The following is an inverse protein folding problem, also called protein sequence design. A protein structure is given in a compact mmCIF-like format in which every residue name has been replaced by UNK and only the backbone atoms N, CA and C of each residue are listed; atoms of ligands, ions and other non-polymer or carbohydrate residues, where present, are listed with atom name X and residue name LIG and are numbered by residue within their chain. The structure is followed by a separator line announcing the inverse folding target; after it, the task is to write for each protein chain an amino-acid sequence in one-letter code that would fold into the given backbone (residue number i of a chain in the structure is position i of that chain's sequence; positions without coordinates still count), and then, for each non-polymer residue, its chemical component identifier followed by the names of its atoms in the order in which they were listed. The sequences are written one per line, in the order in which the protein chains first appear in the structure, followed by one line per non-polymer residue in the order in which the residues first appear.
data_IF_234872545636
#
_entry.id   IF_234872545636
#
_cell.length_a   1.000
_cell.length_b   1.000
_cell.length_c   1.000
_cell.angle_alpha   90.00
_cell.angle_beta   90.00
_cell.angle_gamma   90.00
#
_symmetry.space_group_name_H-M   'P 1'
#
loop_
_entity.id
_entity.type
_entity.pdbx_description
1 polymer ?
#
# COMPACT_ATOMS: atom_id res chain seq x y z
N UNK A 1 27.09 -17.64 -70.46
CA UNK A 1 27.75 -16.34 -70.00
C UNK A 1 28.50 -16.51 -68.72
N UNK A 2 29.39 -15.15 -68.08
CA UNK A 2 30.00 -15.60 -66.90
C UNK A 2 29.30 -13.95 -66.64
N UNK A 3 28.97 -14.54 -65.25
CA UNK A 3 28.24 -13.43 -64.28
C UNK A 3 29.84 -11.71 -64.03
N UNK A 4 29.06 -10.81 -64.94
CA UNK A 4 29.66 -9.30 -64.40
C UNK A 4 30.33 -9.28 -63.00
N UNK A 5 30.90 -8.10 -62.33
CA UNK A 5 31.37 -8.20 -60.47
C UNK A 5 30.49 -7.42 -60.10
N UNK A 6 29.46 -6.76 -61.18
CA UNK A 6 28.64 -5.71 -59.97
C UNK A 6 27.05 -7.10 -59.65
N UNK A 7 26.72 -8.13 -61.01
CA UNK A 7 25.82 -9.41 -60.63
C UNK A 7 26.16 -10.10 -59.44
N UNK A 8 27.57 -10.39 -59.46
CA UNK A 8 28.26 -11.07 -58.10
C UNK A 8 27.95 -10.28 -56.79
N UNK A 9 28.21 -9.03 -56.59
CA UNK A 9 27.99 -8.01 -55.35
C UNK A 9 26.39 -8.29 -55.38
N UNK A 10 25.67 -7.82 -56.53
CA UNK A 10 24.25 -7.65 -55.87
C UNK A 10 23.50 -9.31 -55.59
N UNK A 11 24.05 -10.36 -55.98
CA UNK A 11 23.87 -11.62 -55.22
C UNK A 11 23.99 -11.82 -53.77
N UNK A 12 25.54 -11.69 -53.65
CA UNK A 12 25.90 -11.98 -52.34
C UNK A 12 25.46 -11.28 -51.24
N UNK A 13 24.69 -9.96 -51.98
CA UNK A 13 24.06 -9.04 -50.95
C UNK A 13 22.71 -9.33 -50.33
N UNK A 14 22.00 -9.76 -51.43
CA UNK A 14 20.46 -10.98 -51.69
C UNK A 14 20.64 -11.48 -50.75
N UNK A 15 21.41 -12.97 -50.74
CA UNK A 15 22.64 -14.12 -50.37
C UNK A 15 22.04 -13.98 -48.30
N UNK A 16 23.42 -12.95 -48.27
CA UNK A 16 23.49 -11.99 -46.91
C UNK A 16 22.45 -11.66 -46.08
N UNK A 17 21.66 -10.76 -47.14
CA UNK A 17 19.93 -10.29 -46.79
C UNK A 17 19.15 -11.52 -46.23
N UNK A 18 18.90 -12.35 -46.82
CA UNK A 18 18.37 -13.72 -46.67
C UNK A 18 18.57 -14.25 -45.38
N UNK A 19 19.87 -14.82 -45.75
CA UNK A 19 20.36 -15.65 -44.13
C UNK A 19 20.30 -14.43 -43.11
N UNK A 20 20.44 -13.39 -42.99
CA UNK A 20 20.38 -12.37 -42.15
C UNK A 20 19.12 -12.05 -41.36
N UNK A 21 17.47 -12.23 -42.38
CA UNK A 21 16.36 -12.45 -41.90
C UNK A 21 16.09 -13.75 -41.19
N UNK A 22 16.72 -15.00 -42.19
CA UNK A 22 16.48 -16.06 -42.13
C UNK A 22 17.12 -16.31 -40.21
N UNK A 23 18.34 -16.31 -40.00
CA UNK A 23 18.82 -16.16 -38.55
C UNK A 23 18.26 -15.24 -37.83
N UNK A 24 17.44 -14.15 -38.27
CA UNK A 24 16.68 -13.22 -37.05
C UNK A 24 15.63 -13.73 -36.69
N UNK A 25 14.49 -14.28 -37.60
CA UNK A 25 13.93 -14.99 -37.64
C UNK A 25 13.34 -16.14 -36.99
N UNK A 26 14.68 -16.98 -37.08
CA UNK A 26 14.36 -18.29 -36.39
C UNK A 26 14.96 -18.50 -35.40
N UNK A 27 16.19 -18.09 -35.14
CA UNK A 27 17.27 -18.15 -34.02
C UNK A 27 17.72 -16.36 -33.23
N UNK A 28 17.05 -15.08 -33.67
CA UNK A 28 17.06 -13.83 -33.26
C UNK A 28 16.63 -14.27 -31.46
N UNK A 29 16.12 -14.92 -30.83
CA UNK A 29 15.86 -14.78 -29.53
C UNK A 29 16.90 -15.45 -28.92
N UNK A 30 17.55 -16.59 -28.99
CA UNK A 30 18.85 -16.89 -28.92
C UNK A 30 19.89 -16.37 -29.36
N UNK A 31 19.91 -15.94 -30.23
CA UNK A 31 21.11 -14.32 -30.44
C UNK A 31 21.37 -13.67 -29.59
N UNK A 32 19.80 -12.99 -29.37
CA UNK A 32 19.50 -11.81 -28.00
C UNK A 32 19.81 -12.23 -26.74
N UNK A 33 19.82 -13.74 -26.66
CA UNK A 33 20.28 -14.55 -25.23
C UNK A 33 21.70 -14.19 -25.48
N UNK A 34 22.25 -14.74 -26.48
CA UNK A 34 23.64 -14.91 -26.43
C UNK A 34 24.54 -13.42 -26.71
N UNK A 35 24.16 -12.68 -27.62
CA UNK A 35 24.67 -11.17 -27.78
C UNK A 35 24.44 -10.43 -26.49
N UNK A 36 23.63 -10.62 -25.76
CA UNK A 36 23.74 -9.73 -24.22
C UNK A 36 24.03 -10.83 -23.61
N UNK A 37 25.51 -10.98 -22.81
CA UNK A 37 25.93 -10.79 -22.06
C UNK A 37 25.50 -10.14 -21.05
N UNK A 38 24.76 -10.79 -19.95
CA UNK A 38 23.98 -10.04 -18.97
C UNK A 38 24.04 -8.82 -18.79
N UNK A 39 23.26 -8.45 -19.43
CA UNK A 39 22.32 -7.15 -18.31
C UNK A 39 21.44 -8.11 -17.62
N UNK A 40 21.37 -7.92 -17.07
CA UNK A 40 20.56 -8.26 -15.84
C UNK A 40 19.85 -6.83 -15.88
N UNK A 41 18.47 -7.61 -16.38
CA UNK A 41 16.86 -6.65 -16.35
C UNK A 41 17.26 -6.08 -14.64
N UNK A 42 17.32 -4.64 -14.74
CA UNK A 42 17.25 -4.52 -13.30
C UNK A 42 15.47 -4.55 -13.26
N UNK A 43 15.03 -5.75 -12.71
CA UNK A 43 13.68 -6.47 -12.29
C UNK A 43 14.30 -5.39 -10.82
N UNK A 44 14.06 -4.47 -10.93
CA UNK A 44 13.46 -3.63 -9.70
C UNK A 44 12.12 -3.80 -9.57
N UNK A 45 11.68 -5.26 -9.70
CA UNK A 45 10.55 -5.76 -9.10
C UNK A 45 11.02 -6.70 -7.48
N UNK A 46 10.35 -6.10 -6.49
CA UNK A 46 11.36 -6.77 -5.93
C UNK A 46 11.36 -8.59 -5.49
N UNK A 47 12.59 -8.52 -5.36
CA UNK A 47 13.48 -9.73 -5.05
C UNK A 47 12.45 -10.70 -4.40
N UNK A 48 11.59 -11.88 -4.60
CA UNK A 48 10.89 -12.73 -4.19
C UNK A 48 11.84 -12.84 -2.71
N UNK A 49 13.09 -12.80 -2.72
CA UNK A 49 14.24 -13.32 -1.43
C UNK A 49 13.61 -11.98 -0.03
N UNK A 50 13.42 -10.73 -0.52
CA UNK A 50 13.11 -9.50 1.12
C UNK A 50 12.05 -10.00 1.84
N UNK A 51 11.26 -11.43 1.62
CA UNK A 51 10.14 -11.54 2.85
C UNK A 51 10.60 -13.18 2.38
N UNK A 52 11.44 -14.00 2.39
CA UNK A 52 11.76 -14.87 2.25
C UNK A 52 12.24 -15.69 3.20
N UNK A 53 12.24 -14.59 4.45
CA UNK A 53 12.09 -14.81 6.00
C UNK A 53 10.95 -14.95 6.83
N UNK A 54 9.92 -14.27 5.66
CA UNK A 54 8.11 -14.58 6.17
C UNK A 54 7.49 -15.14 5.67
N UNK A 55 8.43 -16.47 5.42
CA UNK A 55 7.24 -17.47 4.54
C UNK A 55 6.88 -18.71 5.60
N UNK A 56 6.98 -18.60 6.78
CA UNK A 56 6.63 -19.24 7.78
C UNK A 56 5.76 -18.46 8.40
N UNK A 57 5.13 -17.10 8.32
CA UNK A 57 4.10 -15.96 9.04
C UNK A 57 3.06 -17.18 9.03
N UNK A 58 2.09 -16.68 10.07
CA UNK A 58 0.96 -17.67 10.10
C UNK A 58 0.15 -17.51 8.52
N UNK A 59 -0.91 -18.22 8.55
CA UNK A 59 -2.14 -18.26 7.40
C UNK A 59 -2.57 -16.77 7.68
N UNK A 60 -3.22 -15.68 6.96
CA UNK A 60 -4.18 -15.23 7.08
C UNK A 60 -5.30 -15.54 7.69
N UNK A 61 -6.07 -14.99 8.81
CA UNK A 61 -7.25 -15.58 9.21
C UNK A 61 -8.47 -16.15 8.01
N UNK A 62 -8.93 -17.13 7.93
CA UNK A 62 -9.70 -17.49 7.23
C UNK A 62 -11.36 -16.98 7.17
N UNK A 63 -11.49 -16.52 6.08
CA UNK A 63 -12.55 -15.80 5.43
C UNK A 63 -14.09 -15.78 6.56
N UNK A 64 -13.92 -14.93 8.04
CA UNK A 64 -16.13 -15.93 8.31
C UNK A 64 -15.61 -16.49 9.55
N UNK A 65 -14.22 -16.79 9.86
CA UNK A 65 -13.34 -17.19 11.32
C UNK A 65 -13.30 -16.56 12.14
N UNK A 66 -14.20 -16.18 13.18
CA UNK A 66 -13.88 -15.13 13.94
C UNK A 66 -12.49 -15.46 14.59
N UNK A 67 -11.77 -14.40 15.04
CA UNK A 67 -10.57 -14.37 16.06
C UNK A 67 -10.13 -15.86 17.29
N UNK A 68 -9.90 -16.43 17.56
CA UNK A 68 -9.98 -17.23 18.26
C UNK A 68 -8.51 -16.67 19.51
N UNK A 69 -9.17 -17.08 20.97
CA UNK A 69 -8.97 -16.55 21.74
C UNK A 69 -9.49 -15.35 22.11
N UNK A 70 -10.49 -14.64 21.56
CA UNK A 70 -10.97 -13.09 22.09
C UNK A 70 -12.13 -14.02 22.66
N UNK A 71 -12.48 -13.31 24.10
CA UNK A 71 -14.07 -13.41 24.98
C UNK A 71 -15.08 -11.91 23.88
N UNK A 72 -15.65 -13.06 23.57
CA UNK A 72 -16.87 -12.02 22.64
C UNK A 72 -17.76 -10.94 23.60
N UNK A 73 -17.70 -10.00 23.39
CA UNK A 73 -18.44 -8.95 24.19
C UNK A 73 -19.96 -9.00 24.14
N UNK A 74 -21.06 -9.13 25.05
CA UNK A 74 -22.56 -8.80 24.98
C UNK A 74 -22.53 -7.69 24.01
N UNK A 75 -23.18 -7.67 23.07
CA UNK A 75 -23.41 -6.29 22.43
C UNK A 75 -24.84 -6.22 23.16
N UNK A 76 -25.34 -5.04 23.12
CA UNK A 76 -26.52 -4.47 23.86
C UNK A 76 -27.51 -4.77 22.15
N UNK A 77 -28.25 -4.31 23.04
CA UNK A 77 -29.84 -4.87 21.72
C UNK A 77 -29.95 -2.89 20.64
N UNK A 78 -29.07 -1.82 21.28
CA UNK A 78 -29.09 -0.69 20.93
C UNK A 78 -28.93 -0.38 19.61
N UNK A 79 -29.62 0.05 19.08
CA UNK A 79 -29.40 0.85 17.31
C UNK A 79 -28.93 2.30 17.08
N UNK A 80 -28.23 2.83 16.33
CA UNK A 80 -28.01 3.95 16.41
C UNK A 80 -29.53 4.69 15.68
N UNK A 81 -29.94 5.77 15.72
CA UNK A 81 -31.37 6.20 15.30
C UNK A 81 -30.76 7.05 14.08
N UNK A 82 -29.61 7.55 14.05
CA UNK A 82 -28.81 8.46 13.24
C UNK A 82 -27.83 7.45 12.44
N UNK A 83 -27.50 8.14 10.98
CA UNK A 83 -26.16 7.42 10.52
C UNK A 83 -25.17 7.46 11.41
N UNK A 84 -23.94 6.10 11.13
CA UNK A 84 -23.13 5.62 11.72
C UNK A 84 -21.96 6.82 11.16
N UNK A 85 -21.35 7.70 11.54
CA UNK A 85 -20.14 8.71 11.28
C UNK A 85 -19.25 7.97 11.24
N UNK A 86 -18.24 7.87 10.15
CA UNK A 86 -16.63 7.07 10.05
C UNK A 86 -15.76 8.06 9.61
N UNK A 87 -15.13 8.83 10.13
CA UNK A 87 -13.64 9.38 9.98
C UNK A 87 -12.22 8.59 9.35
N UNK A 88 -12.69 9.40 8.28
CA UNK A 88 -10.85 8.51 7.19
C UNK A 88 -10.15 9.60 6.75
N UNK A 89 -9.01 9.44 6.22
CA UNK A 89 -8.44 10.20 5.87
C UNK A 89 -7.93 9.81 4.38
N UNK A 90 -7.08 9.97 3.71
CA UNK A 90 -7.09 9.85 2.59
C UNK A 90 -6.26 8.60 2.23
N UNK A 91 -6.83 7.45 1.96
CA UNK A 91 -6.22 6.32 1.78
C UNK A 91 -6.73 5.27 0.98
N UNK A 92 -6.26 4.68 0.30
CA UNK A 92 -6.91 3.66 -1.01
C UNK A 92 -7.77 2.47 -0.51
N UNK A 93 -6.46 1.54 0.68
CA UNK A 93 -7.51 1.06 1.34
C UNK A 93 -8.78 1.52 1.91
N UNK A 94 -9.40 2.46 2.01
CA UNK A 94 -10.81 3.10 2.66
C UNK A 94 -11.91 2.70 1.20
N UNK A 95 -11.21 2.59 0.11
CA UNK A 95 -12.56 2.68 -1.00
C UNK A 95 -13.43 1.33 -1.02
N UNK A 96 -12.96 0.02 -0.46
CA UNK A 96 -14.23 -0.62 -0.60
C UNK A 96 -15.17 -0.58 0.42
N UNK A 97 -15.14 0.29 1.62
CA UNK A 97 -15.95 0.75 2.49
C UNK A 97 -16.99 1.65 1.91
N UNK A 98 -16.67 2.43 1.36
CA UNK A 98 -16.74 3.95 0.13
C UNK A 98 -18.07 3.19 -0.96
N UNK A 99 -17.25 2.37 -1.91
CA UNK A 99 -17.77 1.61 -2.35
C UNK A 99 -18.79 0.67 -2.50
N UNK A 100 -18.83 0.36 -1.08
CA UNK A 100 -19.78 -0.70 -0.64
C UNK A 100 -21.28 0.55 0.01
N UNK A 101 -20.93 1.22 0.39
CA UNK A 101 -21.90 2.39 0.60
C UNK A 101 -22.50 3.17 -0.16
N UNK A 102 -21.72 2.69 -1.67
CA UNK A 102 -22.22 3.82 -2.49
C UNK A 102 -21.81 5.47 -2.83
N UNK A 103 -20.92 5.63 -2.01
CA UNK A 103 -20.29 6.54 -1.82
C UNK A 103 -20.20 7.63 0.17
N UNK A 104 -19.77 8.57 -0.07
CA UNK A 104 -19.57 8.86 1.25
C UNK A 104 -20.63 9.55 1.99
N UNK A 105 -22.11 9.61 1.43
CA UNK A 105 -23.35 9.90 2.25
C UNK A 105 -24.30 9.01 2.29
N UNK A 106 -24.99 8.97 3.22
CA UNK A 106 -26.05 7.82 3.47
C UNK A 106 -26.94 7.50 2.21
N UNK A 107 -26.97 6.38 1.42
CA UNK A 107 -27.82 6.33 0.25
C UNK A 107 -28.76 5.32 0.10
N UNK A 108 -29.92 5.50 -0.77
CA UNK A 108 -30.75 4.34 -0.75
C UNK A 108 -30.21 2.77 -1.64
N UNK A 109 -29.00 3.58 -2.25
CA UNK A 109 -28.17 2.39 -2.96
C UNK A 109 -27.23 1.73 -2.00
N UNK A 110 -26.94 2.21 -1.23
CA UNK A 110 -25.75 1.45 0.51
C UNK A 110 -26.37 0.00 0.63
N UNK A 111 -25.29 -0.41 0.15
CA UNK A 111 -25.32 -2.28 0.97
C UNK A 111 -25.48 -2.05 2.30
N UNK A 112 -24.68 -1.64 3.09
CA UNK A 112 -24.56 -1.05 4.56
C UNK A 112 -26.48 -1.23 4.98
N UNK A 113 -27.42 0.00 4.40
CA UNK A 113 -28.90 -0.02 4.32
C UNK A 113 -29.26 -1.62 3.98
N UNK A 114 -29.13 -1.22 2.84
CA UNK A 114 -29.94 -2.77 1.78
C UNK A 114 -29.75 -4.12 3.21
N UNK A 115 -28.16 -4.31 3.61
CA UNK A 115 -28.23 -5.65 4.44
C UNK A 115 -27.90 -5.64 5.66
N UNK A 116 -27.91 -4.63 6.28
CA UNK A 116 -27.74 -4.82 8.09
C UNK A 116 -28.73 -3.36 8.54
N UNK A 117 -29.60 -2.90 7.18
CA UNK A 117 -30.50 -1.30 8.28
C UNK A 117 -29.68 -0.46 8.62
N UNK A 118 -28.60 -0.21 7.86
CA UNK A 118 -27.15 0.68 8.73
C UNK A 118 -27.26 1.99 7.52
N UNK A 119 -27.39 3.05 8.07
CA UNK A 119 -26.84 4.23 7.08
C UNK A 119 -25.59 4.41 7.73
N UNK A 120 -24.58 5.11 6.81
CA UNK A 120 -23.43 5.21 7.07
C UNK A 120 -22.95 6.29 6.44
N UNK A 121 -22.54 7.21 6.87
CA UNK A 121 -21.40 8.25 6.56
C UNK A 121 -19.91 8.12 6.60
N UNK A 122 -19.00 8.71 5.56
CA UNK A 122 -17.91 8.97 5.81
C UNK A 122 -17.56 10.11 5.89
N UNK A 123 -16.28 10.67 6.65
CA UNK A 123 -15.67 12.25 6.69
C UNK A 123 -14.58 12.13 6.70
N UNK A 124 -13.71 12.84 5.33
CA UNK A 124 -12.72 13.13 4.98
C UNK A 124 -11.79 14.11 6.07
N UNK A 125 -11.29 13.63 7.02
CA UNK A 125 -10.30 14.11 8.01
C UNK A 125 -8.97 13.39 7.77
N UNK A 126 -8.17 14.70 7.27
CA UNK A 126 -6.42 14.70 7.16
C UNK A 126 -5.73 14.76 8.33
N UNK A 127 -6.32 15.59 9.05
CA UNK A 127 -5.67 15.87 10.00
C UNK A 127 -5.64 15.05 11.72
N UNK A 128 -4.39 14.16 11.79
CA UNK A 128 -5.09 13.36 12.88
C UNK A 128 -5.69 13.47 14.54
N UNK A 129 -5.36 15.24 14.80
CA UNK A 129 -5.69 15.75 15.76
C UNK A 129 -7.38 16.00 15.82
N UNK A 130 -7.28 16.64 14.75
CA UNK A 130 -8.85 17.20 13.57
C UNK A 130 -9.79 16.09 14.38
N UNK A 131 -9.34 14.75 13.80
CA UNK A 131 -9.78 13.59 13.53
C UNK A 131 -10.25 12.97 15.04
N UNK A 132 -9.35 13.11 15.88
CA UNK A 132 -9.54 12.87 17.02
C UNK A 132 -10.62 13.51 18.05
N UNK A 133 -9.76 15.05 17.13
CA UNK A 133 -11.37 15.84 18.48
C UNK A 133 -12.87 15.61 17.78
N UNK A 134 -12.95 15.41 16.26
CA UNK A 134 -14.15 14.63 15.79
C UNK A 134 -14.96 13.70 16.82
N UNK A 135 -14.15 12.96 17.00
CA UNK A 135 -14.55 11.56 17.82
C UNK A 135 -14.73 11.65 19.11
N UNK A 136 -13.77 12.80 19.88
CA UNK A 136 -14.36 13.04 21.03
C UNK A 136 -15.22 13.83 21.32
N UNK A 137 -15.90 14.83 20.57
CA UNK A 137 -17.01 15.18 20.52
C UNK A 137 -18.16 14.66 20.26
N UNK A 138 -17.76 13.66 19.36
CA UNK A 138 -19.31 12.69 19.06
C UNK A 138 -19.74 12.91 18.04
N UNK A 139 -18.38 13.88 16.71
CA UNK A 139 -18.72 14.13 15.47
C UNK A 139 -18.79 12.62 14.48
N UNK A 140 -17.84 12.24 14.85
CA UNK A 140 -17.74 10.45 14.11
C UNK A 140 -17.70 9.75 15.11
N UNK A 141 -18.26 8.43 15.20
CA UNK A 141 -18.56 7.13 16.01
C UNK A 141 -17.23 6.48 15.87
N UNK A 142 -16.77 6.18 14.42
CA UNK A 142 -15.57 5.74 14.07
C UNK A 142 -14.28 6.25 13.21
N UNK A 143 -13.10 6.16 13.93
CA UNK A 143 -12.08 6.51 13.54
C UNK A 143 -10.89 5.62 12.76
N UNK A 144 -11.07 5.46 11.70
CA UNK A 144 -10.22 4.52 11.22
C UNK A 144 -8.52 4.90 10.30
N UNK A 145 -8.00 4.09 11.23
CA UNK A 145 -6.64 4.74 11.82
C UNK A 145 -5.23 3.03 11.92
N UNK A 146 -4.77 3.56 11.52
CA UNK A 146 -2.91 2.84 11.75
C UNK A 146 -2.88 2.75 12.97
N UNK A 147 -2.00 1.46 13.08
CA UNK A 147 -1.88 0.98 14.89
C UNK A 147 -1.06 1.90 15.86
N UNK A 148 0.08 2.45 15.08
CA UNK A 148 0.77 3.55 15.15
C UNK A 148 0.15 4.93 15.79
N UNK A 149 -1.06 4.99 15.22
CA UNK A 149 -1.87 6.25 15.32
C UNK A 149 -2.66 5.77 16.54
N UNK A 150 -3.41 5.17 16.28
CA UNK A 150 -4.28 4.72 17.49
C UNK A 150 -3.88 4.01 18.35
N UNK A 151 -2.23 4.00 18.52
CA UNK A 151 -1.92 3.71 20.30
C UNK A 151 -1.66 4.96 20.86
N UNK A 152 -1.14 6.00 19.78
CA UNK A 152 -0.83 7.56 20.56
C UNK A 152 -2.20 7.91 20.90
N UNK A 153 -3.40 8.10 20.27
CA UNK A 153 -4.75 8.68 20.24
C UNK A 153 -5.53 7.64 21.58
N UNK A 154 -5.41 6.46 21.90
CA UNK A 154 -5.74 5.50 23.04
C UNK A 154 -4.75 5.95 24.25
N UNK A 155 -3.82 6.52 24.10
CA UNK A 155 -2.95 6.99 25.31
C UNK A 155 -3.26 8.60 25.88
N UNK A 156 -3.97 9.00 24.71
CA UNK A 156 -4.53 10.35 24.96
C UNK A 156 -6.02 10.29 25.29
N UNK A 157 -6.81 9.66 25.17
CA UNK A 157 -7.90 9.04 25.18
C UNK A 157 -7.84 8.58 26.69
N UNK A 158 -7.48 7.61 27.22
CA UNK A 158 -6.65 6.74 28.71
C UNK A 158 -6.61 8.06 29.91
N UNK A 159 -5.52 8.91 28.86
CA UNK A 159 -5.20 10.15 29.98
C UNK A 159 -6.29 11.26 30.18
N UNK A 160 -7.11 11.13 29.57
CA UNK A 160 -8.26 12.10 29.35
C UNK A 160 -9.56 11.39 30.36
N UNK A 161 -9.22 9.79 30.43
CA UNK A 161 -10.85 8.92 30.96
C UNK A 161 -11.88 8.69 29.91
N UNK A 162 -11.44 9.23 28.60
CA UNK A 162 -12.54 8.69 27.78
C UNK A 162 -11.93 6.93 27.24
N UNK A 163 -13.10 6.33 27.00
CA UNK A 163 -12.86 4.96 26.65
C UNK A 163 -13.37 4.88 25.08
N UNK A 164 -12.29 3.93 24.24
CA UNK A 164 -12.54 3.80 22.82
C UNK A 164 -11.83 2.12 22.72
N UNK A 165 -11.92 1.66 21.48
CA UNK A 165 -11.57 0.61 20.79
C UNK A 165 -11.31 0.19 19.82
N UNK A 166 -10.46 -0.82 19.56
CA UNK A 166 -9.86 -1.40 18.52
C UNK A 166 -11.00 -2.57 18.18
N UNK A 167 -11.56 -2.14 17.07
CA UNK A 167 -12.39 -3.50 16.96
C UNK A 167 -12.62 -4.01 15.41
N UNK A 168 -11.93 -3.93 14.85
CA UNK A 168 -11.53 -4.66 13.44
C UNK A 168 -10.39 -3.99 12.50
N UNK A 169 -9.52 -4.81 12.03
CA UNK A 169 -8.48 -4.58 11.24
C UNK A 169 -9.57 -4.59 9.81
N UNK A 170 -9.46 -3.44 9.46
CA UNK A 170 -9.99 -3.14 7.94
C UNK A 170 -8.97 -3.17 6.75
N UNK A 171 -7.88 -3.28 6.95
CA UNK A 171 -6.46 -2.94 6.10
C UNK A 171 -5.50 -3.15 6.35
N UNK A 172 -4.39 -3.42 5.05
CA UNK A 172 -2.55 -3.72 5.54
C UNK A 172 -2.53 -3.67 4.23
N UNK A 173 -0.82 -2.75 4.33
CA UNK A 173 -0.30 -2.54 3.67
C UNK A 173 1.02 -2.75 3.73
N UNK A 174 1.88 -3.03 2.32
CA UNK A 174 3.35 -3.41 2.06
C UNK A 174 3.84 -2.48 1.31
N UNK A 175 4.47 -0.99 1.80
CA UNK A 175 4.74 -0.82 1.12
C UNK A 175 3.99 0.85 0.43
N UNK A 176 2.63 0.89 1.49
CA UNK A 176 1.59 2.19 1.37
C UNK A 176 2.40 3.37 1.60
N UNK A 177 3.20 3.61 2.99
CA UNK A 177 3.90 4.61 3.19
C UNK A 177 5.40 4.24 2.62
N UNK A 178 5.71 5.21 2.29
CA UNK A 178 7.57 5.26 2.27
C UNK A 178 8.14 6.43 2.32
N UNK A 179 9.66 6.52 1.88
CA UNK A 179 10.36 7.74 2.09
C UNK A 179 10.98 8.29 1.01
N UNK A 180 10.47 9.23 0.38
CA UNK A 180 11.12 9.55 -1.07
C UNK A 180 12.64 11.03 -0.61
N UNK A 181 13.58 10.50 -0.87
CA UNK A 181 14.93 11.19 -0.68
C UNK A 181 15.68 11.88 -2.05
N UNK A 182 16.47 12.70 -1.49
CA UNK A 182 17.62 12.51 -3.47
C UNK A 182 18.24 11.54 -3.67
N UNK A 183 18.70 11.56 -4.65
CA UNK A 183 19.73 10.63 -5.42
C UNK A 183 20.82 10.30 -4.88
N UNK A 184 21.02 11.27 -4.03
CA UNK A 184 22.40 11.39 -3.48
C UNK A 184 22.63 10.57 -1.34
N UNK A 185 21.43 10.56 -1.56
CA UNK A 185 20.99 9.12 -0.42
C UNK A 185 20.94 8.40 -0.21
N UNK A 186 22.10 7.30 0.18
CA UNK A 186 21.71 5.87 -0.37
C UNK A 186 21.50 5.26 0.73
N UNK A 187 21.58 5.66 2.07
CA UNK A 187 21.06 5.26 3.48
C UNK A 187 20.21 6.06 4.64
N UNK A 188 19.40 4.77 5.32
CA UNK A 188 18.84 6.23 6.44
C UNK A 188 20.20 7.08 7.24
N UNK A 189 21.58 6.72 7.46
CA UNK A 189 22.45 6.73 7.99
C UNK A 189 22.96 8.18 7.23
N UNK A 190 22.61 8.68 5.91
CA UNK A 190 23.40 9.57 5.24
C UNK A 190 21.70 10.86 5.31
N UNK A 191 20.37 10.80 6.44
CA UNK A 191 20.33 11.34 6.53
C UNK A 191 20.57 12.60 7.53
N UNK A 192 21.80 11.98 8.55
CA UNK A 192 22.16 12.90 9.58
C UNK A 192 22.59 14.14 8.73
N UNK A 193 22.16 15.17 9.86
CA UNK A 193 22.22 16.47 9.43
C UNK A 193 21.63 17.06 8.65
N UNK A 194 20.57 16.54 7.59
CA UNK A 194 19.68 17.12 6.69
C UNK A 194 18.35 17.38 7.57
N UNK A 195 17.42 18.39 6.89
CA UNK A 195 16.27 18.54 7.22
C UNK A 195 15.38 17.81 6.40
N UNK A 196 14.61 17.08 7.06
CA UNK A 196 13.50 16.02 6.93
C UNK A 196 12.19 16.96 6.99
N UNK A 197 11.14 16.45 5.98
CA UNK A 197 9.76 17.18 5.72
C UNK A 197 8.90 16.05 5.91
N UNK A 198 8.26 15.92 7.34
CA UNK A 198 7.16 15.03 7.27
C UNK A 198 6.03 15.85 8.46
N UNK A 199 4.72 15.35 7.84
CA UNK A 199 3.63 15.52 8.52
C UNK A 199 3.66 14.79 10.00
N UNK A 200 3.32 14.82 11.25
CA UNK A 200 3.50 14.65 12.46
C UNK A 200 2.32 13.66 12.85
N UNK A 201 2.93 13.27 13.19
CA UNK A 201 1.40 11.98 14.07
C UNK A 201 0.81 11.02 13.11
N UNK A 202 1.55 10.80 11.87
CA UNK A 202 0.81 9.97 10.40
C UNK A 202 1.90 8.78 10.41
N UNK A 203 1.67 7.10 9.94
CA UNK A 203 2.37 6.37 9.50
C UNK A 203 3.62 6.24 9.26
N UNK A 204 3.89 7.68 8.08
CA UNK A 204 4.88 8.39 7.47
C UNK A 204 6.04 8.71 8.58
N UNK A 205 5.64 9.36 9.67
CA UNK A 205 5.94 9.87 10.46
C UNK A 205 6.52 8.87 11.81
N UNK A 206 5.78 7.60 11.85
CA UNK A 206 6.10 6.74 12.65
C UNK A 206 7.04 5.82 11.83
N UNK A 207 7.19 5.65 10.38
CA UNK A 207 8.24 4.94 9.80
C UNK A 207 9.35 5.39 9.74
N UNK A 208 9.87 7.15 9.32
CA UNK A 208 10.29 7.53 9.74
C UNK A 208 11.40 7.76 11.14
N UNK A 209 10.54 7.73 12.29
CA UNK A 209 11.18 7.29 13.79
C UNK A 209 11.69 5.84 13.71
N UNK A 210 10.91 5.00 12.93
CA UNK A 210 11.27 3.66 13.71
C UNK A 210 12.99 3.45 12.91
N UNK A 211 12.83 3.82 11.16
CA UNK A 211 14.04 3.76 10.30
C UNK A 211 15.58 4.75 11.63
N UNK A 212 15.20 5.77 11.63
CA UNK A 212 16.28 6.70 12.23
C UNK A 212 16.79 5.76 13.42
N UNK A 213 15.83 5.28 13.85
CA UNK A 213 16.19 4.24 15.55
C UNK A 213 16.61 2.96 15.63
N UNK A 214 16.30 2.68 14.33
CA UNK A 214 17.61 1.44 13.63
C UNK A 214 18.33 1.42 13.29
N UNK A 215 19.09 2.73 12.97
CA UNK A 215 20.13 3.07 11.86
C UNK A 215 20.86 4.23 13.24
N UNK A 216 20.59 3.93 14.30
CA UNK A 216 21.00 4.74 15.46
C UNK A 216 20.94 6.20 15.67
N UNK A 217 20.34 6.92 14.77
CA UNK A 217 19.45 8.35 14.59
C UNK A 217 19.31 8.79 15.88
N UNK A 218 19.11 10.23 16.03
CA UNK A 218 18.40 10.85 16.90
C UNK A 218 17.20 11.66 15.83
N UNK A 219 15.99 11.97 16.35
CA UNK A 219 15.32 12.60 15.55
C UNK A 219 15.62 14.28 16.05
#
# INVERSE_FOLDING_TARGET
MKLTPLAKAFIAVVVLGVIGFATWHYKGDAIKQWAGGERAADDGGDSKGDFDNLKGGPDDPARGVGSTGVTATTIGTGKLNRPLVVGINTWAGHAPGVVFNGGMEPSAASNYKKRFGMDVKFVLLEDPAAKLAAFRSGQVDIMWDTVDNWAREASILAAQNQQAKSIIMQDWSRGGDGIASLASIKSVEDLKGHKIACTQFTPSHFLLLYLLSQSGLTP
#
